data_IF_886568313579
#
_entry.id   IF_886568313579
#
_cell.length_a   1.000
_cell.length_b   1.000
_cell.length_c   1.000
_cell.angle_alpha   90.00
_cell.angle_beta   90.00
_cell.angle_gamma   90.00
#
_symmetry.space_group_name_H-M   'P 1'
#
loop_
_entity.id
_entity.type
_entity.pdbx_description
1 polymer ?
#
# COMPACT_ATOMS: atom_id res chain seq x y z
N UNK A 1 -1.23 10.11 -14.62
CA UNK A 1 0.06 9.89 -15.11
C UNK A 1 0.28 8.54 -15.96
N UNK A 2 0.88 7.41 -17.08
CA UNK A 2 0.86 6.61 -17.06
C UNK A 2 2.65 6.58 -17.60
N UNK A 3 3.18 5.80 -16.44
CA UNK A 3 4.38 5.44 -16.65
C UNK A 3 4.42 3.82 -16.99
N UNK A 4 4.67 3.40 -18.12
CA UNK A 4 4.75 2.26 -18.92
C UNK A 4 6.01 0.94 -17.99
N UNK A 5 6.76 1.62 -17.78
CA UNK A 5 8.28 0.93 -17.11
C UNK A 5 7.54 0.83 -15.56
N UNK A 6 6.79 0.82 -15.00
CA UNK A 6 6.27 0.78 -13.37
C UNK A 6 4.77 -0.32 -13.58
N UNK A 7 5.66 -1.66 -13.50
CA UNK A 7 4.76 -2.75 -12.38
C UNK A 7 4.04 -2.33 -10.92
N UNK A 8 3.04 -1.95 -11.10
CA UNK A 8 2.25 -1.72 -10.07
C UNK A 8 1.50 -3.54 -8.86
N UNK A 9 1.93 -2.98 -7.76
CA UNK A 9 1.91 -4.00 -7.22
C UNK A 9 0.92 -3.31 -5.91
N UNK A 10 -0.59 -3.64 -5.75
CA UNK A 10 -1.57 -3.38 -4.76
C UNK A 10 -1.85 -4.32 -3.86
N UNK A 11 -1.82 -3.84 -2.76
CA UNK A 11 -2.42 -4.76 -1.36
C UNK A 11 -3.33 -3.84 -0.37
N UNK A 12 -4.47 -4.27 -0.44
CA UNK A 12 -5.37 -3.24 0.27
C UNK A 12 -5.60 -4.01 1.41
N UNK A 13 -5.75 -3.76 2.81
CA UNK A 13 -6.40 -4.48 4.20
C UNK A 13 -7.69 -3.58 4.49
N UNK A 14 -8.88 -4.53 4.52
CA UNK A 14 -10.44 -3.87 5.29
C UNK A 14 -10.66 -4.54 6.34
N UNK A 15 -10.92 -4.31 6.92
CA UNK A 15 -11.66 -4.42 8.11
C UNK A 15 -12.82 -3.85 9.34
N UNK A 16 -13.34 -4.29 9.86
CA UNK A 16 -14.65 -3.78 10.85
C UNK A 16 -13.66 -3.04 12.09
N UNK A 17 -14.09 -1.80 12.06
CA UNK A 17 -13.76 -0.86 13.11
C UNK A 17 -14.27 -1.23 14.78
N UNK A 18 -14.21 -2.11 14.91
CA UNK A 18 -14.90 -2.64 16.61
C UNK A 18 -14.33 -1.87 17.70
N UNK A 19 -13.45 -0.93 17.95
CA UNK A 19 -12.93 -0.31 19.08
C UNK A 19 -11.56 -1.11 18.87
N UNK A 20 -11.16 -2.61 18.11
CA UNK A 20 -9.68 -2.90 18.22
C UNK A 20 -8.31 -1.99 17.35
N UNK A 21 -7.18 -2.03 17.70
CA UNK A 21 -6.44 -1.15 17.13
C UNK A 21 -5.63 -2.22 16.22
N UNK A 22 -5.54 -1.28 15.07
CA UNK A 22 -4.79 -2.18 13.78
C UNK A 22 -3.30 -1.74 13.48
N UNK A 23 -2.15 -1.98 13.40
CA UNK A 23 -1.24 -1.53 12.87
C UNK A 23 -0.84 -2.40 11.76
N UNK A 24 -0.50 -1.66 10.66
CA UNK A 24 0.27 -2.51 9.67
C UNK A 24 1.66 -2.21 8.70
N UNK A 25 2.31 -2.94 8.44
CA UNK A 25 3.57 -2.91 8.13
C UNK A 25 4.36 -3.34 7.20
N UNK A 26 5.05 -2.56 6.09
CA UNK A 26 5.40 -3.33 5.28
C UNK A 26 7.52 -3.65 5.23
N UNK A 27 7.60 -4.43 4.49
CA UNK A 27 9.17 -4.40 4.23
C UNK A 27 9.12 -4.92 2.81
N UNK A 28 10.33 -4.38 2.23
CA UNK A 28 11.01 -4.69 0.22
C UNK A 28 12.01 -4.65 0.47
N UNK A 29 12.77 -5.88 -0.49
CA UNK A 29 13.64 -6.07 -0.60
C UNK A 29 13.71 -5.75 -2.53
N UNK A 30 14.30 -4.51 -2.51
CA UNK A 30 14.51 -3.96 -4.35
C UNK A 30 15.26 -2.75 -4.52
N UNK A 31 15.23 -2.22 -5.90
CA UNK A 31 16.19 -1.03 -6.21
C UNK A 31 15.69 0.32 -5.41
N UNK A 32 16.31 0.61 -4.34
CA UNK A 32 15.89 2.00 -3.66
C UNK A 32 15.94 2.95 -4.63
N UNK A 33 16.31 3.26 -5.92
CA UNK A 33 16.92 4.24 -7.07
C UNK A 33 15.75 4.13 -7.81
N UNK A 34 15.54 2.96 -8.47
CA UNK A 34 14.35 2.54 -9.28
C UNK A 34 12.70 2.36 -8.61
N UNK A 35 12.63 1.83 -7.13
CA UNK A 35 11.41 0.93 -6.72
C UNK A 35 11.18 2.29 -5.51
N UNK A 36 9.67 2.07 -5.37
CA UNK A 36 8.87 2.80 -4.21
C UNK A 36 7.89 2.08 -4.17
N UNK A 37 7.35 2.86 -2.90
CA UNK A 37 5.58 2.70 -2.43
C UNK A 37 5.22 4.11 -1.86
N UNK A 38 3.75 3.86 -2.00
CA UNK A 38 2.90 4.74 -1.45
C UNK A 38 2.02 4.29 -0.41
N UNK A 39 1.35 4.52 0.72
CA UNK A 39 0.33 4.05 1.28
C UNK A 39 -0.59 4.81 1.55
N UNK A 40 -2.28 4.46 1.68
CA UNK A 40 -3.17 5.47 2.34
C UNK A 40 -3.89 4.88 3.35
N UNK A 41 -4.19 5.67 4.14
CA UNK A 41 -5.02 4.65 5.57
C UNK A 41 -6.06 5.49 5.28
N UNK A 42 -7.55 5.36 6.00
CA UNK A 42 -8.49 5.21 5.92
C UNK A 42 -9.43 4.67 6.76
N UNK A 43 -10.11 5.41 7.69
CA UNK A 43 -11.14 5.21 8.69
C UNK A 43 -12.47 5.51 9.22
N UNK A 44 -13.47 4.87 9.19
CA UNK A 44 -14.60 5.30 9.43
C UNK A 44 -15.34 4.71 10.75
N UNK A 45 -16.41 5.14 11.05
CA UNK A 45 -17.34 4.43 11.79
C UNK A 45 -17.02 2.44 12.27
N UNK A 46 -17.33 2.34 11.06
CA UNK A 46 -17.52 0.90 10.97
C UNK A 46 -16.65 0.02 10.60
N UNK A 47 -15.46 0.71 9.48
CA UNK A 47 -14.59 0.32 9.22
C UNK A 47 -13.21 0.80 8.70
N UNK A 48 -12.28 0.50 8.78
CA UNK A 48 -11.00 0.51 8.51
C UNK A 48 -10.25 0.12 6.97
N UNK A 49 -9.77 1.09 6.33
CA UNK A 49 -9.04 0.69 5.38
C UNK A 49 -7.72 1.17 5.07
N UNK A 50 -6.69 0.16 4.45
CA UNK A 50 -5.48 0.44 4.18
C UNK A 50 -4.90 -0.32 2.75
N UNK A 51 -4.39 0.55 2.42
CA UNK A 51 -4.32 0.58 0.66
C UNK A 51 -3.06 1.33 0.96
N UNK A 52 -1.97 -0.19 0.32
CA UNK A 52 -0.27 -0.01 -0.27
C UNK A 52 -0.03 -0.40 -1.33
N UNK A 53 0.99 0.90 -2.25
CA UNK A 53 0.66 0.76 -3.58
C UNK A 53 2.73 0.41 -3.66
N UNK A 54 2.50 -0.51 -4.16
CA UNK A 54 4.14 -1.09 -4.72
C UNK A 54 4.47 -0.57 -6.25
N UNK A 55 5.42 -0.02 -6.39
CA UNK A 55 5.64 0.51 -7.98
C UNK A 55 6.79 -0.13 -8.00
N UNK A 56 7.50 -1.02 -8.98
CA UNK A 56 8.47 -1.51 -9.13
C UNK A 56 8.64 -1.38 -10.70
N UNK A 57 9.94 -1.04 -11.08
CA UNK A 57 10.48 -0.62 -12.42
C UNK A 57 10.72 -1.96 -13.09
N UNK A 58 10.18 -1.77 -14.42
CA UNK A 58 10.41 -3.25 -15.18
C UNK A 58 11.86 -2.53 -16.36
N UNK A 59 12.78 -3.61 -16.40
CA UNK A 59 14.34 -2.90 -16.91
C UNK A 59 13.99 -4.08 -18.47
#
# INVERSE_FOLDING_TARGET
LKYPQYKYVVNVVLGEARGAGVKMGTRCIWDAEADSYAHGNFMNESMFCVACVYAVFYY
#
